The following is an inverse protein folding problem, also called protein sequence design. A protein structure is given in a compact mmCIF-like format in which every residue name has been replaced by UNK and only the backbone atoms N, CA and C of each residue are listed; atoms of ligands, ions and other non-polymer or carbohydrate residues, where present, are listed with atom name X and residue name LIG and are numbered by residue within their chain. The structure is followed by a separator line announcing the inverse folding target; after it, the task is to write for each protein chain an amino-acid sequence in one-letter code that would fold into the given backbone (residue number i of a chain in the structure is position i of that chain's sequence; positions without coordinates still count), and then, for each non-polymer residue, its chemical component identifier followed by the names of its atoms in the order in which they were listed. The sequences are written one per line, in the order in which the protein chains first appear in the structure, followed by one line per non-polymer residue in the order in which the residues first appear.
data_IF_344803366765
#
_entry.id   IF_344803366765
#
_cell.length_a   1.000
_cell.length_b   1.000
_cell.length_c   1.000
_cell.angle_alpha   90.00
_cell.angle_beta   90.00
_cell.angle_gamma   90.00
#
_symmetry.space_group_name_H-M   'P 1'
#
loop_
_entity.id
_entity.type
_entity.pdbx_description
1 polymer ?
#
# COMPACT_ATOMS: atom_id res chain seq x y z
N UNK A 1 -40.99 34.80 30.08
CA UNK A 1 -39.41 34.41 29.17
C UNK A 1 -38.63 34.52 29.81
N UNK A 2 -38.50 32.78 30.07
CA UNK A 2 -37.42 32.75 31.01
C UNK A 2 -36.46 32.42 30.35
N UNK A 3 -35.16 32.72 30.16
CA UNK A 3 -33.65 32.46 29.73
C UNK A 3 -32.67 31.19 30.26
N UNK A 4 -32.82 30.27 29.78
CA UNK A 4 -32.47 29.28 29.82
C UNK A 4 -31.17 29.75 29.30
N UNK A 5 -30.17 29.63 30.69
CA UNK A 5 -29.02 29.50 30.61
C UNK A 5 -28.20 28.34 30.81
N UNK A 6 -27.91 27.84 29.35
CA UNK A 6 -27.14 26.53 29.12
C UNK A 6 -25.43 26.53 29.77
N UNK A 7 -25.30 25.79 30.76
CA UNK A 7 -23.86 25.72 31.28
C UNK A 7 -23.34 24.97 29.96
N UNK A 8 -22.22 26.03 30.02
CA UNK A 8 -21.10 25.10 28.58
C UNK A 8 -19.68 24.80 29.66
N UNK A 9 -19.73 23.23 29.84
CA UNK A 9 -18.60 22.22 30.06
C UNK A 9 -17.92 22.44 29.35
N UNK A 10 -16.65 23.49 29.36
CA UNK A 10 -15.48 23.22 28.47
C UNK A 10 -15.18 21.82 28.47
N UNK A 11 -15.56 20.57 27.53
CA UNK A 11 -14.55 20.01 27.41
C UNK A 11 -13.74 19.83 26.49
N UNK A 12 -12.55 20.38 27.28
CA UNK A 12 -11.20 19.93 26.27
C UNK A 12 -10.70 18.19 26.19
N UNK A 13 -11.39 17.96 25.38
CA UNK A 13 -10.86 17.17 24.80
C UNK A 13 -9.76 16.98 24.19
N UNK A 14 -9.16 15.81 24.75
CA UNK A 14 -7.35 15.98 24.39
C UNK A 14 -7.15 15.10 22.67
N UNK A 15 -7.16 16.56 22.26
CA UNK A 15 -6.76 16.16 20.53
C UNK A 15 -5.42 15.66 20.52
N UNK A 16 -5.37 14.15 20.75
CA UNK A 16 -3.81 13.76 20.11
C UNK A 16 -3.95 14.23 18.54
N UNK A 17 -3.03 15.16 18.32
CA UNK A 17 -2.56 15.59 16.71
C UNK A 17 -1.89 14.10 16.09
N UNK A 18 -2.36 13.50 15.24
CA UNK A 18 -2.23 12.39 14.29
C UNK A 18 -1.41 12.75 13.69
N UNK A 19 -0.08 12.65 13.64
CA UNK A 19 1.30 13.47 13.27
C UNK A 19 2.01 12.65 12.23
N UNK A 20 0.74 11.24 11.70
CA UNK A 20 1.01 10.36 10.70
C UNK A 20 1.43 11.38 9.34
N UNK A 21 0.73 12.14 8.88
CA UNK A 21 0.33 12.49 7.69
C UNK A 21 2.17 13.16 7.35
N UNK A 22 2.48 13.97 9.10
CA UNK A 22 4.03 14.85 9.11
C UNK A 22 4.74 13.05 8.91
N UNK A 23 5.07 12.28 9.73
CA UNK A 23 6.14 11.19 9.98
C UNK A 23 5.95 10.53 8.20
N UNK A 24 5.52 10.66 7.21
CA UNK A 24 5.75 9.98 5.89
C UNK A 24 6.61 10.80 5.32
N UNK A 25 6.48 12.26 5.30
CA UNK A 25 7.00 13.54 4.30
C UNK A 25 8.19 12.93 5.06
N UNK A 26 8.44 13.43 6.53
CA UNK A 26 9.57 13.33 7.58
C UNK A 26 10.38 12.79 6.64
N UNK A 27 9.78 11.19 6.99
CA UNK A 27 10.47 9.88 6.95
C UNK A 27 11.35 9.42 5.76
N UNK A 28 10.33 10.38 4.09
CA UNK A 28 10.88 10.83 3.03
C UNK A 28 12.29 11.15 2.91
N UNK A 29 12.56 12.58 3.68
CA UNK A 29 13.42 13.48 3.83
C UNK A 29 14.56 12.45 4.71
N UNK A 30 14.38 12.10 5.57
CA UNK A 30 15.27 11.59 6.73
C UNK A 30 15.69 9.90 5.45
N UNK A 31 15.27 9.08 4.98
CA UNK A 31 15.70 8.24 4.46
C UNK A 31 16.03 8.17 2.86
N UNK A 32 16.54 9.94 2.92
CA UNK A 32 17.05 10.33 1.74
C UNK A 32 18.34 11.47 1.57
N UNK A 33 18.84 11.42 3.13
CA UNK A 33 19.86 12.37 3.90
C UNK A 33 20.94 12.19 3.33
N UNK A 34 21.64 11.03 2.92
CA UNK A 34 22.55 11.00 2.32
C UNK A 34 22.58 10.62 0.84
N UNK A 35 21.99 11.25 0.10
CA UNK A 35 21.74 11.30 -1.61
C UNK A 35 22.49 12.48 -1.93
N UNK A 36 22.68 12.63 -3.07
CA UNK A 36 23.66 13.65 -3.85
C UNK A 36 22.82 14.23 -3.93
N UNK A 37 22.80 15.97 -3.82
CA UNK A 37 21.73 16.81 -4.67
C UNK A 37 21.81 17.39 -6.10
N UNK A 38 21.20 16.16 -6.89
CA UNK A 38 21.40 16.64 -7.80
C UNK A 38 19.80 16.59 -8.53
N UNK A 39 19.74 16.79 -9.98
CA UNK A 39 18.06 16.96 -10.45
C UNK A 39 17.47 15.81 -10.53
N UNK A 40 17.85 14.68 -10.64
CA UNK A 40 17.26 13.39 -10.30
C UNK A 40 16.69 13.26 -9.07
N UNK A 41 18.05 13.64 -8.05
CA UNK A 41 17.35 13.74 -6.34
C UNK A 41 16.19 14.69 -6.36
N UNK A 42 15.90 15.73 -6.80
CA UNK A 42 14.81 16.57 -6.91
C UNK A 42 13.73 16.65 -7.38
N UNK A 43 13.47 15.91 -8.25
CA UNK A 43 12.42 14.63 -9.14
C UNK A 43 12.11 13.91 -8.39
N UNK A 44 12.86 12.74 -7.99
CA UNK A 44 12.82 11.87 -7.40
C UNK A 44 11.70 12.32 -5.91
N UNK A 45 12.12 13.09 -5.42
CA UNK A 45 11.57 14.01 -3.74
C UNK A 45 10.33 14.87 -4.19
N UNK A 46 10.52 15.75 -5.35
CA UNK A 46 8.90 16.22 -5.68
C UNK A 46 7.81 14.83 -6.05
N UNK A 47 8.40 13.78 -7.15
CA UNK A 47 7.15 13.17 -6.81
C UNK A 47 6.71 12.57 -5.56
N UNK A 48 7.92 11.65 -4.92
CA UNK A 48 7.59 11.25 -3.73
C UNK A 48 6.59 11.97 -2.69
N UNK A 49 7.13 13.51 -2.60
CA UNK A 49 6.03 13.97 -1.80
C UNK A 49 4.18 14.36 -2.50
N UNK A 50 4.10 14.36 -3.37
CA UNK A 50 2.88 14.18 -4.62
C UNK A 50 2.60 13.17 -4.13
N UNK A 51 3.19 11.87 -4.23
CA UNK A 51 2.63 10.42 -3.79
C UNK A 51 1.77 10.31 -2.53
N UNK A 52 3.00 10.77 -1.69
CA UNK A 52 2.22 10.89 -0.20
C UNK A 52 1.02 11.29 0.19
N UNK A 53 0.82 12.76 -0.44
CA UNK A 53 -0.21 13.55 -0.70
C UNK A 53 -1.87 12.24 -0.95
N UNK A 54 -1.31 12.04 -2.05
CA UNK A 54 -2.24 10.75 -3.03
C UNK A 54 -2.65 9.70 -1.85
N UNK A 55 -1.62 9.24 -1.36
CA UNK A 55 -1.65 8.08 -0.33
C UNK A 55 -2.29 8.55 1.59
N UNK A 56 -2.48 9.84 1.44
CA UNK A 56 -3.06 10.12 2.44
C UNK A 56 -4.32 10.04 2.33
N UNK A 57 -5.02 10.86 0.92
CA UNK A 57 -6.03 11.19 0.89
C UNK A 57 -7.21 9.88 0.32
N UNK A 58 -6.06 8.49 -0.02
CA UNK A 58 -6.41 7.30 -0.35
C UNK A 58 -6.81 6.78 1.08
N UNK A 59 -6.16 7.09 1.88
CA UNK A 59 -6.31 6.58 3.35
C UNK A 59 -7.63 7.24 4.07
N UNK A 60 -7.61 7.99 4.12
CA UNK A 60 -9.14 9.11 4.41
C UNK A 60 -10.53 8.40 3.77
N UNK A 61 -9.82 8.06 2.24
CA UNK A 61 -11.40 7.60 1.77
C UNK A 61 -12.02 5.96 1.68
N UNK A 62 -10.61 5.66 2.07
CA UNK A 62 -10.71 3.81 1.89
C UNK A 62 -9.49 3.32 3.02
N UNK A 63 -10.06 3.44 4.16
CA UNK A 63 -9.03 3.38 5.49
C UNK A 63 -8.91 1.86 4.79
N UNK A 64 -9.48 1.08 5.04
CA UNK A 64 -9.32 -0.36 5.06
C UNK A 64 -8.46 -0.79 4.04
N UNK A 65 -9.00 -0.43 2.42
CA UNK A 65 -7.96 -0.76 1.65
C UNK A 65 -6.43 0.15 1.37
N UNK A 66 -6.02 0.93 2.41
CA UNK A 66 -4.83 1.47 1.82
C UNK A 66 -3.81 1.48 3.39
N UNK A 67 -4.11 0.53 4.18
CA UNK A 67 -3.00 -0.66 4.89
C UNK A 67 -2.17 -1.05 4.58
N UNK A 68 -2.32 -1.86 3.01
CA UNK A 68 -1.32 -2.57 2.52
C UNK A 68 -0.07 -2.08 1.11
N UNK A 69 -0.95 0.05 0.64
CA UNK A 69 -0.09 1.09 0.49
C UNK A 69 0.36 1.83 1.65
N UNK A 70 0.24 2.09 2.57
CA UNK A 70 0.99 2.35 3.84
C UNK A 70 1.77 1.67 4.30
N UNK A 71 2.13 0.19 4.17
CA UNK A 71 2.88 -0.60 4.73
C UNK A 71 3.67 -0.92 3.30
N UNK A 72 3.46 -0.92 1.95
CA UNK A 72 4.09 -0.80 0.93
C UNK A 72 5.20 0.09 0.55
N UNK A 73 4.86 1.55 1.48
CA UNK A 73 5.49 2.89 1.41
C UNK A 73 6.38 2.33 2.21
N UNK A 74 6.19 2.30 3.30
CA UNK A 74 6.85 2.20 4.51
C UNK A 74 8.46 1.71 4.33
N UNK A 75 8.01 0.16 3.67
CA UNK A 75 8.99 -1.10 3.33
C UNK A 75 9.83 -0.16 2.36
N UNK A 76 9.42 0.65 1.50
CA UNK A 76 10.40 1.35 0.58
C UNK A 76 11.26 2.31 1.11
N UNK A 77 11.03 3.43 1.97
CA UNK A 77 11.20 3.77 2.61
C UNK A 77 12.28 3.53 3.83
N UNK A 78 12.04 2.58 3.90
CA UNK A 78 13.56 1.83 5.28
C UNK A 78 14.22 1.16 4.25
N UNK A 79 13.89 0.96 3.01
CA UNK A 79 14.75 0.16 2.70
C UNK A 79 16.12 1.15 1.64
N UNK A 80 15.54 2.31 1.60
CA UNK A 80 15.92 3.10 0.61
C UNK A 80 16.93 4.11 2.08
N UNK A 81 16.77 4.67 3.01
CA UNK A 81 17.36 4.43 4.03
C UNK A 81 18.48 3.71 4.36
N UNK A 82 18.65 2.59 4.25
CA UNK A 82 19.68 1.37 4.41
C UNK A 82 20.86 1.36 2.89
N UNK A 83 20.65 1.56 2.20
CA UNK A 83 20.61 1.24 0.34
C UNK A 83 20.66 2.29 -0.36
N UNK A 84 21.79 2.19 -1.40
CA UNK A 84 22.01 3.20 -2.64
C UNK A 84 20.76 3.30 -3.30
N UNK A 85 20.23 4.41 -3.43
CA UNK A 85 19.05 4.58 -4.39
C UNK A 85 19.19 4.45 -5.93
N UNK A 86 18.44 3.47 -6.43
CA UNK A 86 18.36 3.60 -8.01
C UNK A 86 17.16 3.93 -8.57
N UNK A 87 17.45 5.06 -9.15
CA UNK A 87 16.22 6.00 -9.39
C UNK A 87 15.14 5.21 -10.55
N UNK A 88 15.57 4.23 -11.12
CA UNK A 88 14.72 3.70 -12.36
C UNK A 88 14.08 2.59 -11.38
N UNK A 89 14.72 1.98 -10.61
CA UNK A 89 14.00 1.31 -9.37
C UNK A 89 12.70 2.08 -8.73
N UNK A 90 13.19 3.10 -8.55
CA UNK A 90 12.57 3.88 -7.79
C UNK A 90 11.31 4.82 -8.56
N UNK A 91 10.82 5.21 -9.29
CA UNK A 91 10.14 5.16 -10.87
C UNK A 91 9.47 4.27 -10.67
N UNK A 92 9.59 3.16 -10.81
CA UNK A 92 8.87 1.83 -11.00
C UNK A 92 8.05 1.23 -9.53
N UNK A 93 8.65 1.65 -8.56
CA UNK A 93 8.40 1.48 -7.48
C UNK A 93 6.90 2.67 -7.51
N UNK A 94 7.16 3.87 -7.32
CA UNK A 94 6.18 4.83 -7.59
C UNK A 94 5.15 5.05 -8.78
N UNK A 95 5.27 4.16 -9.56
CA UNK A 95 4.01 3.99 -10.93
C UNK A 95 3.34 2.61 -10.20
N UNK A 96 3.63 1.73 -9.44
CA UNK A 96 3.11 0.56 -9.04
C UNK A 96 2.58 1.03 -7.57
N UNK A 97 2.57 2.33 -7.16
CA UNK A 97 2.17 2.81 -5.85
C UNK A 97 0.65 3.31 -6.52
N UNK A 98 1.18 4.42 -7.51
CA UNK A 98 0.16 5.17 -8.27
C UNK A 98 -1.05 3.91 -8.65
N UNK A 99 -0.61 3.09 -9.01
CA UNK A 99 -1.55 2.13 -9.49
C UNK A 99 -2.58 1.42 -8.74
N UNK A 100 -1.77 1.00 -7.44
CA UNK A 100 -2.33 0.02 -6.09
C UNK A 100 -3.27 1.51 -5.61
N UNK A 101 -3.27 3.34 -5.79
CA UNK A 101 -3.88 3.87 -5.20
C UNK A 101 -5.38 4.17 -6.47
N UNK A 102 -5.07 4.36 -7.95
CA UNK A 102 -6.00 4.21 -8.68
C UNK A 102 -6.86 3.43 -8.27
N UNK A 103 -6.48 1.88 -8.47
CA UNK A 103 -7.23 0.50 -8.41
C UNK A 103 -8.14 0.95 -7.34
N UNK A 104 -7.35 1.63 -6.13
CA UNK A 104 -8.56 1.64 -4.93
C UNK A 104 -9.67 2.78 -5.42
N UNK A 105 -9.30 3.68 -6.37
CA UNK A 105 -10.67 4.79 -6.75
C UNK A 105 -11.32 4.35 -8.26
N UNK A 106 -10.91 3.23 -8.79
CA UNK A 106 -12.02 2.69 -9.74
C UNK A 106 -12.97 1.55 -9.43
N UNK A 107 -12.84 1.28 -8.12
CA UNK A 107 -13.67 0.33 -7.79
C UNK A 107 -15.12 1.12 -6.95
N UNK A 108 -15.81 1.68 -7.21
CA UNK A 108 -17.03 2.26 -6.24
C UNK A 108 -17.47 3.50 -7.19
N UNK A 109 -19.25 3.07 -7.59
CA UNK A 109 -19.63 4.41 -8.00
C UNK A 109 -19.11 5.92 -7.19
N UNK A 110 -19.27 6.83 -7.78
CA UNK A 110 -19.24 7.96 -7.19
C UNK A 110 -20.56 9.03 -6.52
N UNK A 111 -21.09 8.07 -5.42
CA UNK A 111 -22.51 8.83 -4.72
C UNK A 111 -21.69 10.19 -3.67
N UNK A 112 -22.28 11.19 -3.87
CA UNK A 112 -21.25 12.45 -3.89
C UNK A 112 -22.48 12.67 -2.32
N UNK A 113 -22.87 12.18 -1.49
CA UNK A 113 -23.75 12.01 -0.43
C UNK A 113 -23.59 10.66 0.62
N UNK A 114 -22.41 10.63 0.74
CA UNK A 114 -22.48 9.25 1.42
C UNK A 114 -22.14 9.19 2.52
N UNK A 115 -22.95 8.43 3.83
CA UNK A 115 -22.59 8.45 5.12
C UNK A 115 -21.58 7.58 5.46
N UNK A 116 -20.81 7.68 6.94
CA UNK A 116 -19.49 6.93 6.95
C UNK A 116 -19.71 5.35 6.70
N UNK A 117 -20.72 5.41 7.47
CA UNK A 117 -21.10 3.65 7.18
C UNK A 117 -21.36 3.02 5.55
N UNK A 118 -21.32 3.79 4.44
CA UNK A 118 -21.62 3.51 3.58
C UNK A 118 -20.11 3.42 3.01
N UNK A 119 -19.22 4.65 3.09
CA UNK A 119 -17.69 4.51 3.32
C UNK A 119 -16.96 3.49 3.47
N UNK A 120 -17.78 2.87 4.58
CA UNK A 120 -16.56 1.68 5.66
C UNK A 120 -17.41 0.40 4.63
N UNK A 121 -18.64 0.13 4.04
CA UNK A 121 -19.05 -0.95 3.60
C UNK A 121 -18.40 -1.05 2.25
N UNK A 122 -18.25 0.46 1.27
CA UNK A 122 -17.34 0.30 0.32
C UNK A 122 -16.26 -0.28 0.51
N UNK A 123 -15.32 0.26 1.19
CA UNK A 123 -13.91 -0.30 1.97
C UNK A 123 -14.15 -1.70 2.31
N UNK A 124 -15.02 -2.46 2.77
CA UNK A 124 -15.17 -3.76 3.16
C UNK A 124 -14.91 -4.41 2.12
N UNK A 125 -15.88 -3.75 1.10
CA UNK A 125 -16.26 -5.12 -0.80
C UNK A 125 -15.39 -4.71 -1.25
N UNK A 126 -14.57 -3.67 -0.91
CA UNK A 126 -13.32 -3.72 -1.90
C UNK A 126 -12.19 -4.55 -1.40
N UNK A 127 -11.99 -4.71 0.09
CA UNK A 127 -11.23 -5.88 0.60
C UNK A 127 -11.52 -7.38 0.60
N UNK A 128 -12.79 -7.42 0.28
CA UNK A 128 -13.52 -8.59 0.10
C UNK A 128 -12.81 -9.38 -1.20
N UNK A 129 -13.27 -8.40 -1.95
CA UNK A 129 -12.67 -8.35 -3.41
C UNK A 129 -11.22 -8.77 -4.05
N UNK A 130 -10.47 -8.19 -2.90
CA UNK A 130 -8.93 -8.38 -3.08
C UNK A 130 -8.44 -9.39 -2.46
N UNK A 131 -9.22 -9.94 -1.53
CA UNK A 131 -9.24 -11.54 -0.88
C UNK A 131 -9.33 -11.98 -1.80
N UNK A 132 -10.34 -12.50 -2.27
CA UNK A 132 -11.10 -13.41 -3.13
C UNK A 132 -9.62 -13.54 -4.40
N UNK A 133 -9.50 -12.41 -5.29
CA UNK A 133 -8.26 -12.85 -6.15
C UNK A 133 -6.49 -12.75 -5.24
N UNK A 134 -6.53 -12.90 -4.51
CA UNK A 134 -5.13 -13.01 -3.51
C UNK A 134 -5.82 -14.85 -3.59
N UNK A 135 -6.83 -15.34 -3.32
CA UNK A 135 -7.29 -16.64 -2.68
C UNK A 135 -6.67 -17.44 -4.02
N UNK A 136 -7.42 -16.87 -5.17
CA UNK A 136 -7.23 -17.39 -6.85
C UNK A 136 -5.87 -17.32 -7.41
N UNK A 137 -4.78 -16.80 -7.07
CA UNK A 137 -3.77 -16.28 -6.97
C UNK A 137 -2.68 -17.89 -6.37
N UNK A 138 -2.84 -17.65 -4.92
CA UNK A 138 -2.73 -18.79 -3.91
C UNK A 138 -2.93 -20.30 -5.13
N UNK A 139 -3.94 -20.58 -5.10
CA UNK A 139 -4.69 -21.99 -5.80
C UNK A 139 -3.43 -22.00 -6.94
N UNK A 140 -3.50 -20.95 -8.15
CA UNK A 140 -2.89 -21.15 -9.13
C UNK A 140 -1.05 -21.37 -8.71
N UNK A 141 -0.59 -20.63 -7.69
CA UNK A 141 0.51 -21.06 -7.65
C UNK A 141 0.78 -22.47 -6.72
N UNK A 142 -0.42 -23.13 -5.64
CA UNK A 142 -0.43 -24.20 -5.59
C UNK A 142 -0.23 -25.28 -6.92
N UNK A 143 -1.27 -25.35 -7.91
CA UNK A 143 -1.03 -25.64 -9.02
C UNK A 143 -0.10 -25.85 -9.70
N UNK A 144 0.88 -25.21 -9.68
CA UNK A 144 2.17 -25.23 -10.66
C UNK A 144 3.27 -26.11 -9.99
N UNK A 145 3.15 -25.38 -8.78
CA UNK A 145 4.03 -26.17 -7.46
C UNK A 145 3.38 -27.58 -7.61
N UNK A 146 2.67 -28.15 -7.45
CA UNK A 146 1.85 -29.54 -7.72
C UNK A 146 2.78 -30.18 -8.72
N UNK A 147 2.59 -29.49 -10.26
CA UNK A 147 2.93 -29.87 -11.34
C UNK A 147 4.51 -30.10 -11.47
N UNK A 148 5.48 -28.80 -10.61
CA UNK A 148 6.37 -28.88 -10.77
C UNK A 148 7.13 -30.29 -9.77
N UNK A 149 6.41 -30.44 -8.45
CA UNK A 149 6.79 -31.65 -8.05
C UNK A 149 6.59 -33.10 -8.95
N UNK A 150 5.48 -33.08 -9.93
CA UNK A 150 5.68 -34.44 -10.48
C UNK A 150 6.48 -34.62 -11.90
N UNK A 151 6.86 -33.12 -12.39
CA UNK A 151 7.82 -33.68 -13.24
C UNK A 151 9.21 -33.43 -13.28
N UNK A 152 9.73 -32.95 -11.43
CA UNK A 152 10.63 -34.03 -10.66
C UNK A 152 10.80 -35.03 -10.20
N UNK A 153 9.40 -35.46 -9.98
CA UNK A 153 9.29 -37.65 -9.72
C UNK A 153 9.79 -38.15 -11.42
N UNK A 154 9.21 -37.64 -12.37
CA UNK A 154 9.25 -37.64 -13.72
C UNK A 154 10.80 -38.43 -13.83
N UNK A 155 11.13 -37.11 -13.92
CA UNK A 155 12.74 -36.65 -13.91
C UNK A 155 13.45 -37.57 -13.05
N UNK A 156 13.58 -37.66 -11.85
CA UNK A 156 14.10 -38.78 -10.82
C UNK A 156 14.11 -40.32 -11.13
N UNK A 157 12.37 -40.66 -11.70
CA UNK A 157 12.64 -41.98 -12.41
C UNK A 157 12.84 -42.27 -13.74
N UNK A 158 12.94 -41.37 -14.76
CA UNK A 158 13.82 -42.02 -16.24
C UNK A 158 15.10 -41.79 -16.10
N UNK A 159 15.75 -41.36 -14.66
CA UNK A 159 17.21 -41.56 -14.65
C UNK A 159 18.05 -42.97 -14.22
N UNK A 160 17.01 -43.82 -13.86
CA UNK A 160 17.39 -45.34 -13.32
C UNK A 160 17.58 -46.10 -14.27
N UNK A 161 17.45 -46.02 -15.70
CA UNK A 161 17.04 -46.85 -16.17
C UNK A 161 18.22 -46.95 -17.43
N UNK A 162 19.35 -46.23 -17.57
CA UNK A 162 20.16 -46.20 -18.48
C UNK A 162 21.78 -46.61 -17.73
N UNK A 163 21.73 -48.13 -16.88
CA UNK A 163 22.90 -49.36 -16.60
C UNK A 163 22.37 -50.23 -17.13
N UNK A 164 22.09 -50.47 -17.86
CA UNK A 164 22.24 -52.27 -18.59
C UNK A 164 22.74 -52.09 -20.57
N UNK A 165 24.08 -52.27 -20.47
CA UNK A 165 24.39 -52.98 -21.69
C UNK A 165 25.87 -53.06 -21.30
#
# INVERSE_FOLDING_TARGET
MSSDTLGATFSYGRSIFDLSSYSTKVQLLLSTENMPYDEQYKEFLLRGLALNQRVLEAKARYPLGAGEISEFYQKFLLKISNQPLHYDKASRFFSTLETMIDNLATSGPMHDDSDEMDELIESLSFNLSRVKRREEQTNRLKDLLRNAEMMKRDIMAGTFDEEEV
#
